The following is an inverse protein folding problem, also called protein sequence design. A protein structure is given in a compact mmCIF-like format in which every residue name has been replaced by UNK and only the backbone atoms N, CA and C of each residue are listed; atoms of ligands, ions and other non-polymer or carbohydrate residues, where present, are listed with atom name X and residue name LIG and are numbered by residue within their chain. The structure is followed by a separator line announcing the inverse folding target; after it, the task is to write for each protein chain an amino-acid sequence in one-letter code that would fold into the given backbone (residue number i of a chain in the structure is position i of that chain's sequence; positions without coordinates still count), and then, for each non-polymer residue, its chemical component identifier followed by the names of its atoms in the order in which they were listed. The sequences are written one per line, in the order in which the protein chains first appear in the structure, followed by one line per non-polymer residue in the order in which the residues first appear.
data_IF_814248789272
#
_entry.id   IF_814248789272
#
_cell.length_a   1.000
_cell.length_b   1.000
_cell.length_c   1.000
_cell.angle_alpha   90.00
_cell.angle_beta   90.00
_cell.angle_gamma   90.00
#
_symmetry.space_group_name_H-M   'P 1'
#
loop_
_entity.id
_entity.type
_entity.pdbx_description
1 polymer ?
#
# COMPACT_ATOMS: atom_id res chain seq x y z
N UNK A 1 -17.23 2.81 19.09
CA UNK A 1 -18.25 2.22 17.96
C UNK A 1 -17.63 2.43 16.49
N UNK A 2 -17.24 1.32 15.79
CA UNK A 2 -16.91 1.65 14.44
C UNK A 2 -18.19 1.49 13.52
N UNK A 3 -18.85 2.84 13.27
CA UNK A 3 -19.67 2.41 12.79
C UNK A 3 -19.14 2.48 10.91
N UNK A 4 -19.76 1.28 10.84
CA UNK A 4 -19.58 0.69 8.80
C UNK A 4 -20.43 1.61 8.30
N UNK A 5 -19.57 2.06 7.49
CA UNK A 5 -19.88 2.91 6.34
C UNK A 5 -21.37 2.42 5.81
N UNK A 6 -22.53 2.81 5.24
CA UNK A 6 -23.37 2.14 4.03
C UNK A 6 -22.80 2.58 2.45
N UNK A 7 -22.53 1.47 2.14
CA UNK A 7 -22.10 1.65 0.55
C UNK A 7 -21.80 3.75 -0.25
N UNK A 8 -23.03 4.08 -0.42
CA UNK A 8 -23.01 4.98 -0.56
C UNK A 8 -22.26 6.55 -0.23
N UNK A 9 -22.41 6.10 1.33
CA UNK A 9 -21.25 7.08 2.35
C UNK A 9 -19.68 6.52 2.02
N UNK A 10 -19.57 5.56 1.95
CA UNK A 10 -17.92 5.02 1.69
C UNK A 10 -17.36 5.57 0.55
N UNK A 11 -18.40 5.44 -0.90
CA UNK A 11 -18.12 6.16 -2.23
C UNK A 11 -17.81 7.14 -2.37
N UNK A 12 -19.00 7.89 -1.15
CA UNK A 12 -19.10 9.99 -1.67
C UNK A 12 -17.48 10.08 -0.32
N UNK A 13 -17.04 9.49 0.66
CA UNK A 13 -16.05 9.70 1.11
C UNK A 13 -14.33 9.57 0.94
N UNK A 14 -14.72 8.24 -0.53
CA UNK A 14 -13.11 7.51 -0.97
C UNK A 14 -13.73 8.90 -2.03
N UNK A 15 -14.45 9.37 -2.31
CA UNK A 15 -14.14 10.65 -3.96
C UNK A 15 -13.70 11.63 -3.30
N UNK A 16 -14.02 12.27 -2.23
CA UNK A 16 -13.45 13.08 -1.38
C UNK A 16 -11.88 13.30 -1.03
N UNK A 17 -11.48 11.74 -0.28
CA UNK A 17 -10.18 11.77 -0.34
C UNK A 17 -9.18 11.90 -1.47
N UNK A 18 -9.71 11.36 -2.47
CA UNK A 18 -9.04 11.67 -3.59
C UNK A 18 -9.29 12.63 -4.39
N UNK A 19 -9.93 13.81 -4.22
CA UNK A 19 -9.95 14.54 -4.62
C UNK A 19 -9.01 15.65 -3.84
N UNK A 20 -8.94 15.53 -2.40
CA UNK A 20 -7.84 16.17 -1.41
C UNK A 20 -6.48 15.64 -1.68
N UNK A 21 -6.54 14.30 -2.27
CA UNK A 21 -5.29 14.13 -2.39
C UNK A 21 -4.33 14.89 -3.81
N UNK A 22 -5.77 14.99 -4.97
CA UNK A 22 -5.31 15.81 -6.01
C UNK A 22 -5.01 17.00 -6.00
N UNK A 23 -5.22 17.98 -4.76
CA UNK A 23 -4.86 18.77 -4.25
C UNK A 23 -3.55 19.41 -3.69
N UNK A 24 -3.02 18.34 -3.00
CA UNK A 24 -1.85 17.95 -2.08
C UNK A 24 -0.55 18.44 -2.69
N UNK A 25 0.23 19.52 -2.05
CA UNK A 25 1.70 19.76 -2.29
C UNK A 25 2.46 19.44 -1.53
N UNK A 26 2.55 18.43 -0.39
CA UNK A 26 2.94 18.83 1.19
C UNK A 26 4.78 18.26 0.85
N UNK A 27 4.65 18.12 -0.22
CA UNK A 27 5.90 17.04 -0.22
C UNK A 27 6.92 17.53 -1.16
N UNK A 28 7.63 17.23 -0.80
CA UNK A 28 8.74 18.17 -2.20
C UNK A 28 9.36 16.93 -2.93
N UNK A 29 10.00 17.21 -4.38
CA UNK A 29 10.89 16.18 -4.72
C UNK A 29 9.89 15.43 -4.70
N UNK A 30 8.94 14.87 -5.07
CA UNK A 30 7.85 14.35 -5.82
C UNK A 30 6.55 15.18 -6.62
N UNK A 31 6.27 14.61 -7.33
CA UNK A 31 4.97 15.11 -8.32
C UNK A 31 3.41 14.40 -8.19
N UNK A 32 2.74 14.84 -7.53
CA UNK A 32 1.36 14.54 -7.44
C UNK A 32 0.92 14.42 -8.90
N UNK A 33 0.04 12.64 -9.27
CA UNK A 33 -0.45 12.75 -10.31
C UNK A 33 -1.08 13.52 -11.03
N UNK A 34 -1.74 14.20 -10.38
CA UNK A 34 -2.61 15.55 -10.85
C UNK A 34 -1.97 16.30 -11.50
N UNK A 35 -0.97 16.78 -11.42
CA UNK A 35 0.16 17.99 -11.85
C UNK A 35 0.41 17.53 -12.98
N UNK A 36 1.10 16.19 -12.66
CA UNK A 36 1.95 15.27 -14.43
C UNK A 36 1.07 15.95 -15.19
N UNK A 37 1.58 15.92 -16.32
CA UNK A 37 0.92 16.88 -17.69
C UNK A 37 -0.64 16.90 -17.49
N UNK A 38 -0.81 18.09 -16.71
CA UNK A 38 -1.66 18.52 -16.19
C UNK A 38 -3.33 17.55 -16.05
N UNK A 39 -2.05 16.39 -15.40
CA UNK A 39 -2.92 15.14 -14.88
C UNK A 39 -3.52 14.22 -15.92
N UNK A 40 -3.55 14.39 -17.17
CA UNK A 40 -3.57 13.37 -18.06
C UNK A 40 -3.59 12.32 -17.93
N UNK A 41 -2.83 11.65 -17.26
CA UNK A 41 -3.29 10.15 -16.66
C UNK A 41 -2.98 9.82 -15.60
N UNK A 42 -3.71 10.98 -14.62
CA UNK A 42 -4.53 10.83 -13.09
C UNK A 42 -5.53 10.21 -13.36
N UNK A 43 -6.10 8.68 -12.19
CA UNK A 43 -7.47 8.55 -12.25
C UNK A 43 -8.03 8.93 -11.01
N UNK A 44 -9.76 8.53 -10.72
CA UNK A 44 -10.21 8.59 -9.87
C UNK A 44 -10.04 7.65 -8.88
N UNK A 45 -8.53 7.39 -8.79
CA UNK A 45 -8.32 6.39 -7.29
C UNK A 45 -7.17 7.47 -6.99
N UNK A 46 -6.64 7.06 -5.61
CA UNK A 46 -5.85 7.18 -4.87
C UNK A 46 -4.61 7.45 -5.03
N UNK A 47 -3.89 6.16 -6.10
CA UNK A 47 -2.84 5.92 -6.72
C UNK A 47 -3.04 4.96 -7.72
N UNK A 48 -2.46 4.60 -8.29
CA UNK A 48 -2.38 3.85 -9.81
C UNK A 48 -2.18 2.51 -9.46
N UNK A 49 -1.49 2.18 -8.39
CA UNK A 49 -1.76 0.91 -7.84
C UNK A 49 -3.28 0.54 -7.24
N UNK A 50 -4.24 1.50 -6.69
CA UNK A 50 -5.64 1.26 -6.27
C UNK A 50 -6.07 1.26 -7.74
N UNK A 51 -6.04 1.73 -8.62
CA UNK A 51 -6.37 2.11 -10.24
C UNK A 51 -6.49 0.64 -10.81
N UNK A 52 -5.55 -0.56 -10.69
CA UNK A 52 -5.61 -1.64 -10.79
C UNK A 52 -6.41 -2.62 -9.91
N UNK A 53 -6.14 -2.38 -8.51
CA UNK A 53 -7.02 -2.92 -7.83
C UNK A 53 -7.34 -2.20 -6.23
N UNK A 54 -8.96 -1.96 -6.34
CA UNK A 54 -8.63 -1.20 -5.55
C UNK A 54 -10.65 -1.22 -5.26
N UNK A 55 -10.57 -2.35 -5.16
CA UNK A 55 -12.27 -3.25 -4.52
C UNK A 55 -12.06 -2.52 -2.99
N UNK A 56 -13.17 -1.28 -2.44
CA UNK A 56 -13.65 -0.51 -1.61
C UNK A 56 -14.25 -1.18 -0.23
N UNK A 57 -14.85 -2.69 -0.70
CA UNK A 57 -15.15 -3.70 0.20
C UNK A 57 -13.87 -4.90 0.41
N UNK A 58 -12.78 -4.88 0.12
CA UNK A 58 -11.74 -5.85 0.29
C UNK A 58 -11.89 -6.44 1.31
N UNK A 59 -11.80 -7.44 1.82
CA UNK A 59 -11.44 -7.78 2.74
C UNK A 59 -9.83 -7.78 3.82
N UNK A 60 -9.28 -7.84 2.15
CA UNK A 60 -7.39 -8.10 2.90
C UNK A 60 -7.03 -6.39 1.56
N UNK A 61 -6.69 -5.76 2.28
CA UNK A 61 -5.84 -4.57 2.02
C UNK A 61 -4.13 -5.07 1.70
N UNK A 62 -3.83 -4.57 0.61
CA UNK A 62 -1.93 -4.54 0.81
C UNK A 62 -1.96 -3.20 0.39
N UNK A 63 -0.67 -2.77 1.50
CA UNK A 63 0.12 -1.54 1.33
C UNK A 63 1.78 -2.15 0.83
N UNK A 64 2.02 -1.31 -0.08
CA UNK A 64 3.17 -1.25 -0.53
C UNK A 64 3.66 0.32 0.07
N UNK A 65 4.96 0.30 -0.71
CA UNK A 65 6.03 1.78 -0.90
C UNK A 65 5.44 3.26 -0.91
N UNK A 66 5.79 2.80 -2.41
CA UNK A 66 5.58 3.88 -3.09
C UNK A 66 5.30 3.10 -5.18
N UNK A 67 4.72 3.64 -5.95
CA UNK A 67 4.76 3.47 -7.23
C UNK A 67 5.91 3.82 -7.94
N UNK A 68 6.77 4.51 -7.78
CA UNK A 68 8.66 4.66 -8.13
C UNK A 68 8.16 6.34 -8.75
N UNK A 69 8.56 6.20 -9.79
CA UNK A 69 9.03 7.90 -10.66
C UNK A 69 8.05 8.25 -11.66
N UNK A 70 7.86 10.00 -11.84
CA UNK A 70 7.52 10.31 -13.14
C UNK A 70 7.34 10.30 -14.09
N UNK A 71 8.26 9.40 -14.94
CA UNK A 71 8.91 9.42 -16.36
C UNK A 71 8.22 7.81 -16.91
N UNK A 72 7.95 6.79 -15.54
CA UNK A 72 7.63 5.40 -15.35
C UNK A 72 5.84 5.49 -15.67
N UNK A 73 5.44 6.43 -14.37
CA UNK A 73 4.27 7.00 -14.36
C UNK A 73 3.73 7.24 -15.53
N UNK A 74 4.51 7.96 -16.55
CA UNK A 74 4.16 8.31 -18.05
C UNK A 74 4.14 7.41 -18.78
N UNK A 75 5.23 7.05 -18.91
CA UNK A 75 4.70 5.79 -20.34
C UNK A 75 3.99 4.38 -19.92
N UNK A 76 3.34 4.01 -18.67
CA UNK A 76 2.56 3.78 -18.57
C UNK A 76 1.47 4.41 -18.73
N UNK A 77 1.53 5.30 -18.88
CA UNK A 77 -0.32 6.02 -18.60
C UNK A 77 -0.91 6.04 -17.40
N UNK A 78 -0.23 6.02 -16.50
CA UNK A 78 -1.21 5.88 -15.16
C UNK A 78 -1.22 4.15 -15.16
N UNK A 79 -1.14 3.45 -15.57
CA UNK A 79 -1.35 1.90 -15.73
C UNK A 79 -0.29 1.44 -14.81
N UNK A 80 -0.80 -0.08 -14.22
CA UNK A 80 0.49 -1.23 -14.10
C UNK A 80 1.27 -1.46 -14.89
N UNK A 81 2.59 -1.65 -15.04
CA UNK A 81 2.94 -2.71 -16.19
C UNK A 81 2.91 -3.90 -15.97
N UNK A 82 2.18 -4.63 -16.62
CA UNK A 82 2.11 -6.22 -17.12
C UNK A 82 3.40 -7.23 -16.69
N UNK A 83 4.54 -6.14 -17.00
CA UNK A 83 5.36 -7.27 -17.43
C UNK A 83 6.49 -6.82 -16.17
N UNK A 84 5.85 -6.42 -14.87
CA UNK A 84 6.33 -5.78 -13.20
C UNK A 84 6.12 -6.91 -12.64
N UNK A 85 7.39 -7.96 -12.81
CA UNK A 85 7.98 -9.01 -11.37
C UNK A 85 7.56 -8.86 -9.95
N UNK A 86 7.14 -7.77 -9.87
CA UNK A 86 7.27 -7.54 -8.06
C UNK A 86 5.37 -7.89 -8.63
N UNK A 87 4.53 -7.32 -9.16
CA UNK A 87 3.59 -7.31 -9.58
C UNK A 87 2.91 -8.90 -9.30
N UNK A 88 3.82 -9.55 -10.44
CA UNK A 88 3.47 -11.21 -10.49
C UNK A 88 3.72 -12.05 -9.29
N UNK A 89 4.66 -11.34 -8.86
CA UNK A 89 5.32 -12.08 -6.97
C UNK A 89 3.96 -12.04 -6.14
N UNK A 90 3.47 -11.06 -6.12
CA UNK A 90 2.03 -10.43 -5.46
C UNK A 90 1.24 -11.47 -5.73
N UNK A 91 0.48 -11.32 -7.07
CA UNK A 91 -0.22 -12.13 -6.97
C UNK A 91 -0.02 -13.77 -7.14
N UNK A 92 1.10 -14.35 -6.90
CA UNK A 92 1.77 -15.74 -6.29
C UNK A 92 1.31 -15.89 -5.37
N UNK A 93 1.73 -14.82 -4.20
CA UNK A 93 1.64 -15.12 -2.85
C UNK A 93 0.42 -14.55 -2.21
N UNK A 94 -0.67 -13.75 -3.00
CA UNK A 94 -1.97 -14.01 -2.69
C UNK A 94 -2.79 -15.12 -2.83
N UNK A 95 -2.61 -15.66 -3.96
CA UNK A 95 -2.91 -17.35 -3.84
C UNK A 95 -2.61 -18.02 -3.13
N UNK A 96 -1.03 -18.06 -3.02
CA UNK A 96 -0.68 -19.17 -1.75
C UNK A 96 -1.43 -18.54 -0.34
N UNK A 97 -2.18 -17.93 -0.37
CA UNK A 97 -3.02 -17.85 1.00
C UNK A 97 -4.68 -17.57 0.49
N UNK A 98 -5.34 -18.10 -0.44
CA UNK A 98 -7.20 -18.08 -1.29
C UNK A 98 -7.40 -16.94 -1.69
N UNK A 99 -6.42 -15.70 -2.17
CA UNK A 99 -7.24 -14.16 -2.30
C UNK A 99 -6.78 -14.35 -3.62
N UNK A 100 -7.65 -13.65 -4.59
CA UNK A 100 -7.45 -13.11 -5.96
C UNK A 100 -7.27 -11.64 -5.47
N UNK A 101 -6.07 -11.02 -6.76
CA UNK A 101 -5.80 -10.09 -6.32
C UNK A 101 -6.88 -8.72 -6.50
N UNK A 102 -7.71 -9.38 -7.81
CA UNK A 102 -8.52 -8.44 -8.15
C UNK A 102 -10.12 -8.20 -6.87
N UNK A 103 -9.86 -8.80 -6.10
CA UNK A 103 -10.67 -8.97 -5.33
C UNK A 103 -10.13 -7.86 -3.59
N UNK A 104 -8.75 -7.41 -3.96
CA UNK A 104 -7.80 -6.60 -3.08
C UNK A 104 -7.87 -5.10 -3.71
N UNK A 105 -7.87 -4.51 -1.94
CA UNK A 105 -7.66 -2.89 -2.29
C UNK A 105 -5.80 -2.45 -2.09
N UNK A 106 -5.21 -2.36 -3.37
CA UNK A 106 -3.85 -2.40 -3.11
C UNK A 106 -3.60 -0.56 -2.98
N UNK A 107 -2.84 0.04 -2.01
CA UNK A 107 -2.42 1.11 -2.09
C UNK A 107 -1.17 1.12 -1.60
N UNK A 108 -0.21 2.09 -2.03
CA UNK A 108 1.08 2.97 -1.38
C UNK A 108 1.22 4.29 -0.07
N UNK A 109 1.70 3.74 0.32
CA UNK A 109 2.32 4.20 1.35
C UNK A 109 2.94 6.03 0.93
N UNK A 110 3.47 6.10 0.03
CA UNK A 110 3.58 7.32 -0.98
C UNK A 110 2.83 7.19 -1.61
N UNK A 111 1.43 8.53 -2.00
CA UNK A 111 1.04 8.48 -3.30
C UNK A 111 1.71 9.49 -4.16
N UNK A 112 2.62 10.33 -4.40
CA UNK A 112 2.81 10.81 -5.18
C UNK A 112 4.43 10.42 -6.10
N UNK A 113 4.56 10.54 -7.26
CA UNK A 113 5.98 9.85 -8.10
C UNK A 113 7.08 10.54 -7.66
N UNK A 114 8.30 9.91 -7.34
CA UNK A 114 9.69 10.89 -7.47
C UNK A 114 10.36 11.32 -8.68
N UNK A 115 10.92 12.18 -8.41
CA UNK A 115 11.10 13.44 -9.63
C UNK A 115 12.77 12.80 -10.04
N UNK A 116 13.16 11.62 -9.61
CA UNK A 116 14.35 10.39 -10.10
C UNK A 116 13.82 9.77 -11.35
N UNK A 117 14.82 9.89 -12.01
CA UNK A 117 14.74 8.45 -13.02
C UNK A 117 15.31 7.19 -12.64
N UNK A 118 15.47 6.78 -11.03
CA UNK A 118 16.08 5.70 -10.09
C UNK A 118 14.91 5.43 -9.83
N UNK A 119 14.05 4.12 -9.87
CA UNK A 119 13.13 3.23 -9.07
C UNK A 119 13.25 2.81 -7.65
N UNK A 120 14.71 2.67 -7.37
CA UNK A 120 14.95 2.47 -6.33
C UNK A 120 15.94 4.07 -5.39
N UNK A 121 15.26 5.06 -6.32
CA UNK A 121 15.70 6.36 -5.45
C UNK A 121 14.76 6.68 -4.22
N UNK A 122 15.81 7.49 -3.39
CA UNK A 122 15.80 7.27 -1.75
C UNK A 122 14.13 7.64 -1.46
N UNK A 123 13.98 7.67 -0.52
CA UNK A 123 12.54 7.69 -0.14
C UNK A 123 12.79 9.00 1.36
N UNK A 124 11.74 10.03 1.31
CA UNK A 124 12.02 11.15 2.68
C UNK A 124 11.15 10.12 3.61
N UNK A 125 11.55 10.59 5.07
CA UNK A 125 10.61 10.02 6.16
C UNK A 125 9.06 11.19 6.12
N UNK A 126 9.76 12.36 5.80
CA UNK A 126 8.79 13.24 6.00
C UNK A 126 7.69 12.91 4.85
N UNK A 127 7.70 12.34 3.30
CA UNK A 127 6.95 11.80 2.49
C UNK A 127 5.66 10.60 2.94
N UNK A 128 6.49 9.70 3.83
CA UNK A 128 5.63 8.60 4.92
C UNK A 128 4.47 9.75 5.91
N UNK A 129 5.18 10.65 6.31
CA UNK A 129 4.13 11.10 7.53
C UNK A 129 3.57 12.09 6.91
N UNK A 130 3.36 12.97 5.92
CA UNK A 130 2.40 13.63 5.31
C UNK A 130 1.53 12.51 4.25
N UNK A 131 2.01 11.33 3.56
CA UNK A 131 0.80 10.47 3.33
C UNK A 131 0.71 9.37 4.14
N UNK A 132 0.73 8.99 4.81
CA UNK A 132 0.66 8.01 6.18
C UNK A 132 -0.61 9.14 7.07
N UNK A 133 -0.57 10.20 7.40
CA UNK A 133 -1.42 11.00 8.34
C UNK A 133 -2.64 11.49 7.50
N UNK A 134 -2.42 12.14 6.09
CA UNK A 134 -3.52 12.50 5.39
C UNK A 134 -4.45 11.73 4.95
N UNK A 135 -3.66 10.53 4.39
CA UNK A 135 -4.14 9.88 3.48
C UNK A 135 -4.28 8.39 3.75
N UNK A 136 -3.21 7.26 4.23
CA UNK A 136 -3.20 5.96 4.45
C UNK A 136 -4.60 5.55 5.58
N UNK A 137 -4.12 6.92 6.88
CA UNK A 137 -5.64 5.91 7.59
C UNK A 137 -6.66 6.20 7.05
N UNK A 138 -7.14 7.22 6.73
CA UNK A 138 -8.51 7.56 6.06
C UNK A 138 -8.47 6.63 4.84
N UNK A 139 -7.93 5.91 4.40
CA UNK A 139 -7.92 4.79 2.82
C UNK A 139 -8.71 3.26 3.69
N UNK A 140 -7.49 3.24 5.15
CA UNK A 140 -7.96 2.17 6.16
C UNK A 140 -9.28 2.27 7.07
N UNK A 141 -9.96 3.08 6.99
CA UNK A 141 -10.77 3.60 7.95
C UNK A 141 -12.40 3.47 7.06
N UNK A 142 -11.73 4.07 5.59
CA UNK A 142 -13.32 3.73 4.39
C UNK A 142 -13.00 2.22 4.14
N UNK A 143 -11.81 1.45 3.68
CA UNK A 143 -12.01 0.37 3.06
C UNK A 143 -12.23 -0.88 4.12
N UNK A 144 -12.09 -0.12 5.47
CA UNK A 144 -12.80 -1.18 6.63
C UNK A 144 -12.30 -2.95 6.84
N UNK A 145 -10.76 -3.11 6.06
CA UNK A 145 -10.47 -4.52 5.61
C UNK A 145 -10.80 -5.30 7.34
N UNK A 146 -10.32 -6.59 6.97
CA UNK A 146 -10.35 -7.89 7.90
C UNK A 146 -8.71 -7.77 7.93
N UNK A 147 -7.75 -7.91 7.15
CA UNK A 147 -6.45 -7.98 7.10
C UNK A 147 -6.08 -6.57 6.16
N UNK A 148 -5.00 -6.31 7.17
CA UNK A 148 -3.90 -5.74 6.34
C UNK A 148 -2.60 -6.25 6.46
N UNK A 149 -1.77 -6.30 5.08
CA UNK A 149 -0.80 -6.92 4.57
C UNK A 149 0.49 -5.31 4.28
N UNK A 150 1.38 -5.40 4.70
CA UNK A 150 2.12 -4.24 4.45
C UNK A 150 3.43 -5.02 4.10
N UNK A 151 3.94 -4.63 2.91
CA UNK A 151 4.92 -4.87 2.47
C UNK A 151 6.61 -4.35 2.46
N UNK A 152 7.52 -4.55 3.38
CA UNK A 152 8.48 -4.14 3.72
C UNK A 152 8.41 -3.38 4.85
N UNK A 153 9.83 -2.71 5.48
CA UNK A 153 10.01 -2.00 6.37
C UNK A 153 9.06 -0.76 6.69
N UNK A 154 9.42 -0.04 5.39
CA UNK A 154 8.46 1.07 5.06
C UNK A 154 7.24 1.25 4.97
N UNK A 155 6.45 0.34 4.89
CA UNK A 155 4.93 0.67 4.88
C UNK A 155 4.85 0.14 6.27
N UNK A 156 5.50 -0.90 6.90
CA UNK A 156 5.39 -1.16 7.85
C UNK A 156 5.55 0.03 9.24
N UNK A 157 6.18 0.51 9.00
CA UNK A 157 6.77 2.05 9.78
C UNK A 157 5.82 2.60 9.86
N UNK A 158 5.17 3.11 8.32
CA UNK A 158 3.99 3.94 7.86
C UNK A 158 2.75 3.64 8.74
N UNK A 159 2.63 2.23 9.04
CA UNK A 159 1.08 1.85 9.55
C UNK A 159 1.46 1.83 10.97
N UNK A 160 2.43 1.19 11.43
CA UNK A 160 2.98 1.41 12.87
C UNK A 160 2.92 3.12 13.14
N UNK A 161 3.02 4.20 12.74
CA UNK A 161 3.00 5.37 13.15
C UNK A 161 1.85 5.91 13.27
N UNK A 162 0.77 5.54 12.15
CA UNK A 162 -0.68 6.26 11.94
C UNK A 162 -1.49 5.88 12.71
N UNK A 163 -1.08 4.83 13.41
CA UNK A 163 -2.08 3.98 15.00
C UNK A 163 -1.36 3.81 16.07
N UNK A 164 0.55 4.69 16.10
CA UNK A 164 0.54 4.63 17.72
C UNK A 164 0.70 3.46 17.68
N UNK A 165 1.31 2.27 16.84
CA UNK A 165 1.08 0.57 17.43
C UNK A 165 2.32 0.39 18.26
N UNK A 166 2.46 0.23 19.30
CA UNK A 166 3.42 -0.24 20.39
C UNK A 166 4.23 -1.45 19.84
N UNK A 167 4.72 -1.80 19.15
CA UNK A 167 6.07 -3.07 18.39
C UNK A 167 7.22 -3.01 18.54
N UNK A 168 7.77 -4.00 17.92
CA UNK A 168 9.14 -3.98 17.81
C UNK A 168 9.80 -2.74 16.44
N UNK A 169 10.44 -1.88 16.76
CA UNK A 169 11.24 -1.27 15.01
C UNK A 169 11.62 -1.59 14.20
N UNK A 170 11.91 -3.15 14.55
CA UNK A 170 12.95 -3.83 13.57
C UNK A 170 11.15 -4.60 13.05
N UNK A 171 11.47 -5.14 11.55
CA UNK A 171 10.58 -5.59 10.80
C UNK A 171 10.64 -7.05 11.28
N UNK A 172 12.17 -7.41 11.24
CA UNK A 172 12.33 -9.33 11.63
C UNK A 172 11.68 -9.77 12.67
N UNK A 173 11.63 -8.59 14.35
CA UNK A 173 10.88 -8.74 15.29
C UNK A 173 9.75 -9.44 14.87
N UNK A 174 9.03 -8.42 14.34
CA UNK A 174 7.38 -8.97 14.18
C UNK A 174 6.72 -9.59 13.58
N UNK A 175 7.90 -9.93 12.48
CA UNK A 175 7.31 -11.53 11.59
C UNK A 175 7.78 -12.46 12.22
N UNK A 176 9.07 -12.41 12.97
CA UNK A 176 8.95 -13.85 13.89
C UNK A 176 7.82 -14.34 14.43
N UNK A 177 6.96 -13.58 14.93
CA UNK A 177 5.97 -13.75 16.32
C UNK A 177 4.91 -14.81 15.47
N UNK A 178 4.88 -15.08 14.19
CA UNK A 178 3.28 -15.73 13.33
C UNK A 178 2.47 -14.82 13.88
N UNK A 179 2.12 -14.39 15.06
CA UNK A 179 0.70 -14.21 14.62
C UNK A 179 0.52 -12.07 14.49
N UNK A 180 -1.05 -12.19 14.16
CA UNK A 180 -0.51 -10.35 13.47
C UNK A 180 -0.74 -9.81 14.64
N UNK A 181 -0.19 -8.58 14.65
CA UNK A 181 -1.08 -7.50 15.09
C UNK A 181 -1.73 -7.10 15.21
N UNK A 182 -2.38 -6.63 16.13
CA UNK A 182 -4.36 -5.61 15.90
C UNK A 182 -3.91 -4.60 16.20
N UNK A 183 -4.83 -3.97 15.10
CA UNK A 183 -5.47 -2.64 14.79
C UNK A 183 -6.72 -2.56 14.87
N UNK A 184 -7.11 -2.27 16.13
CA UNK A 184 -8.81 -2.35 16.45
C UNK A 184 -9.63 -3.77 16.20
N UNK A 185 -10.34 -4.12 15.05
CA UNK A 185 -10.29 -5.28 14.85
C UNK A 185 -9.81 -5.88 13.77
N UNK A 186 -8.92 -5.37 12.76
CA UNK A 186 -8.49 -5.19 11.91
C UNK A 186 -6.92 -6.25 12.01
N UNK A 187 -6.44 -7.66 11.65
CA UNK A 187 -5.34 -8.37 11.49
C UNK A 187 -4.91 -7.67 10.93
N UNK A 188 -3.24 -7.42 11.57
CA UNK A 188 -2.45 -6.32 10.41
C UNK A 188 -1.08 -7.60 10.52
N UNK A 189 -0.47 -7.86 9.09
CA UNK A 189 0.54 -8.72 9.10
C UNK A 189 1.78 -8.16 8.33
N UNK A 190 2.70 -7.75 8.61
CA UNK A 190 3.93 -7.14 8.28
C UNK A 190 4.54 -8.39 7.54
N UNK A 191 4.96 -8.20 6.47
CA UNK A 191 6.17 -8.85 5.49
C UNK A 191 7.15 -8.16 4.63
N UNK A 192 8.41 -9.22 4.62
CA UNK A 192 9.24 -8.83 3.67
C UNK A 192 8.82 -8.17 2.10
N UNK A 193 9.31 -7.38 1.97
CA UNK A 193 9.46 -6.72 0.62
C UNK A 193 9.55 -7.94 -0.43
N UNK A 194 8.25 -8.45 -1.59
CA UNK A 194 8.40 -9.18 -2.39
C UNK A 194 9.33 -9.19 -3.85
N UNK A 195 9.97 -7.67 -3.70
CA UNK A 195 10.72 -7.63 -4.92
C UNK A 195 12.13 -7.99 -4.53
N UNK A 196 13.44 -7.83 -6.02
CA UNK A 196 14.51 -8.56 -5.78
C UNK A 196 15.24 -8.49 -4.79
N UNK A 197 15.45 -7.08 -4.10
CA UNK A 197 16.70 -6.68 -3.55
C UNK A 197 16.18 -7.01 -2.37
N UNK A 198 14.88 -7.39 -1.40
CA UNK A 198 15.13 -7.94 -0.29
C UNK A 198 15.49 -9.33 -0.36
N UNK A 199 15.36 -10.12 -1.47
CA UNK A 199 15.97 -11.69 -1.27
C UNK A 199 17.31 -12.24 -0.66
N UNK A 200 18.31 -10.67 -0.79
CA UNK A 200 19.49 -10.85 0.46
C UNK A 200 19.32 -10.77 1.65
N UNK A 201 17.79 -10.60 2.00
CA UNK A 201 17.62 -10.05 3.56
C UNK A 201 16.57 -11.49 4.13
N UNK A 202 15.72 -11.84 3.32
CA UNK A 202 14.65 -12.73 3.14
C UNK A 202 14.82 -13.64 2.03
N UNK A 203 15.28 -14.96 2.41
CA UNK A 203 14.89 -15.94 1.03
C UNK A 203 13.42 -16.15 0.25
N UNK A 204 13.44 -16.51 -1.05
CA UNK A 204 11.94 -16.15 -1.13
C UNK A 204 11.27 -17.82 -0.45
N UNK A 205 12.04 -18.62 0.13
CA UNK A 205 11.48 -19.70 0.49
C UNK A 205 11.00 -19.05 2.15
N UNK A 206 11.41 -18.44 2.69
CA UNK A 206 11.06 -17.90 3.67
C UNK A 206 10.03 -16.40 3.78
N UNK A 207 10.00 -15.95 2.49
CA UNK A 207 8.85 -14.88 2.24
C UNK A 207 7.77 -15.34 1.98
N UNK A 208 7.46 -16.56 0.96
CA UNK A 208 6.25 -17.82 1.31
C UNK A 208 5.84 -17.71 2.62
N UNK A 209 7.45 -18.77 3.72
CA UNK A 209 6.32 -19.05 4.70
C UNK A 209 5.94 -18.00 5.49
N UNK A 210 6.72 -16.65 5.62
CA UNK A 210 6.09 -15.64 6.20
C UNK A 210 4.19 -14.83 5.20
N UNK A 211 4.03 -15.55 4.06
CA UNK A 211 2.64 -15.38 3.73
C UNK A 211 1.60 -16.46 4.07
N UNK A 212 1.90 -17.65 3.86
CA UNK A 212 1.61 -18.79 4.39
C UNK A 212 1.05 -18.81 5.89
N UNK A 213 1.54 -18.33 6.68
CA UNK A 213 0.77 -17.99 7.94
C UNK A 213 -0.43 -17.20 7.93
N UNK A 214 -0.66 -16.17 7.24
CA UNK A 214 -1.81 -15.52 6.76
C UNK A 214 -2.84 -16.28 6.29
N UNK A 215 -2.99 -17.69 6.03
CA UNK A 215 -3.92 -18.12 5.49
C UNK A 215 -4.82 -18.70 5.99
N UNK A 216 -4.65 -18.88 7.67
CA UNK A 216 -5.51 -19.26 8.62
C UNK A 216 -6.64 -18.17 8.86
N UNK A 217 -6.00 -17.35 8.50
CA UNK A 217 -7.01 -15.62 9.34
C UNK A 217 -8.08 -15.30 7.80
N UNK A 218 -7.94 -15.36 6.85
CA UNK A 218 -8.32 -15.13 5.39
C UNK A 218 -9.65 -15.79 5.06
#
# INVERSE_FOLDING_TARGET
MSFILDPVSKNREYRELVHQRKQCTLCQGVKNPAVILDGRYDSNHINPWTRWCGNLNAKVMVIGQDWGHAEAFIRNKGQVNPLNKTNNKLIEMLSLIGVNVEDTYLTNAILCMKETENLSGTTKTAWYRNCGEHFLKRQIEIVTPKIIITLGVKAFRTVKRVYNIKCSNYLRDVVKYGEPVMINETKWFPVYHIGKLAQSSRPLDKQRQDWVRIKNFV
#
